data_IF_182571491717
#
_entry.id   IF_182571491717
#
_cell.length_a   1.000
_cell.length_b   1.000
_cell.length_c   1.000
_cell.angle_alpha   90.00
_cell.angle_beta   90.00
_cell.angle_gamma   90.00
#
_symmetry.space_group_name_H-M   'P 1'
#
loop_
_entity.id
_entity.type
_entity.pdbx_description
1 polymer ?
#
# COMPACT_ATOMS: atom_id res chain seq x y z
N UNK A 1 23.16 20.81 -23.91
CA UNK A 1 22.68 19.41 -22.99
C UNK A 1 21.38 19.90 -22.61
N UNK A 2 20.64 18.98 -22.93
CA UNK A 2 19.15 18.65 -22.51
C UNK A 2 19.40 17.73 -21.04
N UNK A 3 19.38 17.70 -20.23
CA UNK A 3 18.94 16.65 -19.02
C UNK A 3 17.48 16.90 -19.23
N UNK A 4 16.68 15.45 -19.05
CA UNK A 4 15.67 15.07 -18.78
C UNK A 4 15.16 16.03 -17.44
N UNK A 5 14.79 16.72 -17.60
CA UNK A 5 13.48 17.05 -15.99
C UNK A 5 13.21 15.89 -15.27
N UNK A 6 13.85 15.51 -14.60
CA UNK A 6 13.46 14.87 -13.44
C UNK A 6 12.53 14.93 -12.08
N UNK A 7 11.19 14.36 -12.49
CA UNK A 7 10.43 14.49 -10.82
C UNK A 7 10.85 13.90 -9.63
N UNK A 8 11.43 14.13 -8.11
CA UNK A 8 11.63 13.25 -7.76
C UNK A 8 10.33 13.33 -6.39
N UNK A 9 9.73 12.27 -6.14
CA UNK A 9 9.10 12.07 -4.97
C UNK A 9 9.26 11.39 -3.70
N UNK A 10 9.30 12.22 -2.20
CA UNK A 10 9.83 11.57 -1.39
C UNK A 10 8.78 11.42 -0.22
N UNK A 11 8.37 10.09 -0.12
CA UNK A 11 7.74 10.25 1.18
C UNK A 11 8.47 8.82 1.99
N UNK A 12 7.16 8.74 3.18
CA UNK A 12 7.57 8.10 4.14
C UNK A 12 8.25 6.81 3.68
N UNK A 13 8.92 6.22 4.15
CA UNK A 13 9.68 4.31 4.42
C UNK A 13 9.00 3.54 4.97
N UNK A 14 7.92 2.59 4.14
CA UNK A 14 7.22 1.59 3.91
C UNK A 14 8.07 0.48 4.97
N UNK A 15 7.92 -0.59 5.70
CA UNK A 15 8.87 -1.71 5.91
C UNK A 15 8.79 -2.75 4.90
N UNK A 16 7.69 -3.06 3.73
CA UNK A 16 7.41 -3.78 2.71
C UNK A 16 5.87 -3.51 2.20
N UNK A 17 5.94 -3.82 0.51
CA UNK A 17 5.20 -3.70 0.30
C UNK A 17 3.67 -4.76 0.96
N UNK A 18 2.78 -5.12 0.64
CA UNK A 18 1.80 -5.85 1.18
C UNK A 18 2.18 -7.63 0.52
N UNK A 19 2.37 -7.72 -0.81
CA UNK A 19 2.91 -8.57 -1.00
C UNK A 19 3.87 -9.68 -0.15
N UNK A 20 5.59 -8.85 -0.26
CA UNK A 20 6.21 -8.89 0.79
C UNK A 20 5.80 -9.28 1.68
N UNK A 21 5.07 -8.60 2.55
CA UNK A 21 4.58 -8.78 3.57
C UNK A 21 4.11 -10.02 4.02
N UNK A 22 3.29 -10.46 3.12
CA UNK A 22 1.99 -11.93 3.32
C UNK A 22 2.75 -13.15 2.89
N UNK A 23 4.00 -12.40 2.07
CA UNK A 23 5.04 -14.13 1.76
C UNK A 23 6.25 -14.16 3.08
N UNK A 24 6.10 -13.41 4.23
CA UNK A 24 6.95 -14.02 4.93
C UNK A 24 6.26 -14.60 6.11
N UNK A 25 4.26 -14.08 6.48
CA UNK A 25 3.51 -14.78 7.17
C UNK A 25 3.31 -16.22 6.80
N UNK A 26 2.85 -17.18 8.12
CA UNK A 26 2.72 -18.28 7.52
C UNK A 26 0.71 -18.27 7.61
N UNK A 27 -0.06 -19.11 7.50
CA UNK A 27 -1.41 -19.26 7.26
C UNK A 27 -2.45 -18.70 8.63
N UNK A 28 -1.27 -18.85 9.77
CA UNK A 28 -2.11 -18.51 11.27
C UNK A 28 -2.09 -16.94 11.21
N UNK A 29 -0.81 -16.29 11.17
CA UNK A 29 -0.70 -15.07 10.99
C UNK A 29 -1.68 -14.26 9.68
N UNK A 30 -1.76 -14.73 8.80
CA UNK A 30 -1.95 -14.10 7.44
C UNK A 30 -3.89 -14.61 8.08
N UNK A 31 -3.98 -15.24 8.80
CA UNK A 31 -5.93 -15.04 9.43
C UNK A 31 -5.88 -14.34 9.98
N UNK A 32 -4.89 -13.87 10.83
CA UNK A 32 -5.40 -12.94 12.01
C UNK A 32 -5.53 -11.56 11.60
N UNK A 33 -4.59 -11.48 10.86
CA UNK A 33 -4.68 -9.58 10.68
C UNK A 33 -4.71 -9.49 9.39
N UNK A 34 -6.01 -9.91 8.44
CA UNK A 34 -6.71 -10.19 7.59
C UNK A 34 -7.95 -9.50 7.65
N UNK A 35 -8.15 -9.37 8.40
CA UNK A 35 -9.53 -8.48 8.87
C UNK A 35 -9.46 -6.87 9.06
N UNK A 36 -8.16 -6.61 9.83
CA UNK A 36 -7.72 -5.31 9.99
C UNK A 36 -6.67 -4.73 8.61
N UNK A 37 -6.16 -5.65 7.93
CA UNK A 37 -5.63 -5.25 6.20
C UNK A 37 -6.64 -4.86 5.18
N UNK A 38 -7.94 -5.42 5.42
CA UNK A 38 -9.23 -5.19 4.65
C UNK A 38 -9.43 -3.81 4.91
N UNK A 39 -9.79 -3.65 6.01
CA UNK A 39 -10.28 -2.35 6.85
C UNK A 39 -9.68 -1.13 6.68
N UNK A 40 -8.32 -1.27 6.49
CA UNK A 40 -7.46 -0.68 6.59
C UNK A 40 -7.54 -0.06 4.88
N UNK A 41 -7.39 -0.68 3.78
CA UNK A 41 -7.17 -1.04 2.56
C UNK A 41 -9.02 -0.10 2.20
N UNK A 42 -9.72 -0.63 2.83
CA UNK A 42 -11.19 -0.44 2.35
C UNK A 42 -11.26 1.57 2.93
N UNK A 43 -11.01 1.94 4.12
CA UNK A 43 -10.72 3.16 4.51
C UNK A 43 -9.80 4.01 3.88
N UNK A 44 -8.65 3.70 3.14
CA UNK A 44 -7.90 3.87 1.97
C UNK A 44 -8.63 4.34 0.61
N UNK A 45 -9.47 3.40 0.61
CA UNK A 45 -10.16 3.66 -0.91
C UNK A 45 -11.63 4.50 -0.64
N UNK A 46 -12.23 4.56 0.11
CA UNK A 46 -12.95 5.46 0.87
C UNK A 46 -12.56 6.95 1.11
N UNK A 47 -11.45 7.30 1.51
CA UNK A 47 -11.02 8.55 1.34
C UNK A 47 -10.55 9.38 0.18
N UNK A 48 -9.91 8.12 -0.78
CA UNK A 48 -9.82 8.44 -2.26
C UNK A 48 -11.29 8.93 -3.22
N UNK A 49 -12.25 7.94 -2.43
CA UNK A 49 -13.54 8.38 -3.26
C UNK A 49 -14.19 9.47 -3.19
N UNK A 50 -13.94 9.85 -1.70
CA UNK A 50 -14.77 11.34 -1.15
C UNK A 50 -13.98 12.37 -2.04
N UNK A 51 -12.74 12.15 -2.74
CA UNK A 51 -11.97 13.57 -3.53
C UNK A 51 -12.34 13.30 -4.62
N UNK A 52 -13.19 12.19 -5.60
CA UNK A 52 -13.07 11.91 -6.84
C UNK A 52 -11.95 11.51 -7.04
N UNK A 53 -11.11 10.33 -6.45
CA UNK A 53 -9.34 9.64 -7.14
C UNK A 53 -9.91 8.27 -7.08
N UNK A 54 -9.55 7.69 -8.33
CA UNK A 54 -9.65 6.45 -8.25
C UNK A 54 -8.51 5.81 -8.67
N UNK A 55 -8.30 4.54 -7.77
CA UNK A 55 -6.91 4.01 -7.76
C UNK A 55 -6.70 3.32 -9.00
N UNK A 56 -5.92 2.93 -10.21
CA UNK A 56 -6.54 2.21 -11.31
C UNK A 56 -5.78 0.92 -11.15
N UNK A 57 -4.68 0.65 -9.53
CA UNK A 57 -3.61 -0.10 -10.07
C UNK A 57 -3.88 -0.95 -8.82
N UNK A 58 -4.69 -1.17 -8.32
CA UNK A 58 -5.08 -1.88 -6.82
C UNK A 58 -4.39 -3.16 -6.90
N UNK A 59 -3.19 -3.35 -6.11
CA UNK A 59 -2.54 -4.19 -6.35
C UNK A 59 -1.61 -4.81 -4.62
N UNK A 60 -1.22 -6.30 -4.66
CA UNK A 60 -0.39 -6.15 -3.56
C UNK A 60 0.22 -5.84 -3.26
N UNK A 61 1.73 -5.06 -4.46
CA UNK A 61 2.84 -4.30 -4.49
C UNK A 61 2.61 -3.25 -4.72
N UNK A 62 0.93 -2.59 -4.22
CA UNK A 62 0.92 -0.89 -3.90
C UNK A 62 0.09 -0.37 -2.92
N UNK A 63 0.16 -1.42 -2.15
CA UNK A 63 0.19 -1.51 -0.85
C UNK A 63 0.88 -1.44 0.41
N UNK A 64 1.18 -0.74 1.24
CA UNK A 64 2.49 -0.05 1.75
C UNK A 64 1.92 -1.02 3.29
N UNK A 65 3.04 -1.97 3.91
CA UNK A 65 2.38 -2.07 5.55
C UNK A 65 4.05 -1.06 5.75
N UNK A 66 3.68 -0.21 7.03
CA UNK A 66 4.26 0.77 8.03
C UNK A 66 4.06 -0.07 9.31
N UNK A 67 5.27 -0.24 9.94
CA UNK A 67 5.60 -1.26 11.29
C UNK A 67 5.51 0.16 12.26
N UNK A 68 4.29 -0.14 13.09
CA UNK A 68 4.42 0.75 14.31
C UNK A 68 5.12 0.77 15.06
#
# INVERSE_FOLDING_TARGET
DIYPQQSIIICECALYDLETFLGHQDYGQRHKEKDEIVKDIVSGLSELQKHNIVHTELSPKNIMYFKN
#
